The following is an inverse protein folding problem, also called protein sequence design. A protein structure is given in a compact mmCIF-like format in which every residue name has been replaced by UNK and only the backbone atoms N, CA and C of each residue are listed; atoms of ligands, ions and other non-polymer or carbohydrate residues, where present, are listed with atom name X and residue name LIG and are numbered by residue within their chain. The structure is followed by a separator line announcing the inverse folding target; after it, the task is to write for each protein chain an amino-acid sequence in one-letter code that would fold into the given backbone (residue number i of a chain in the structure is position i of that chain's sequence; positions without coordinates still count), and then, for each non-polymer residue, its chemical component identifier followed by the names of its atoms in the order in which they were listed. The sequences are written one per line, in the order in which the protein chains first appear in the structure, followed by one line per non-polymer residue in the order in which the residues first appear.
data_IF_459101709863
#
_entry.id   IF_459101709863
#
_cell.length_a   1.000
_cell.length_b   1.000
_cell.length_c   1.000
_cell.angle_alpha   90.00
_cell.angle_beta   90.00
_cell.angle_gamma   90.00
#
_symmetry.space_group_name_H-M   'P 1'
#
loop_
_entity.id
_entity.type
_entity.pdbx_description
1 polymer ?
#
# COMPACT_ATOMS: atom_id res chain seq x y z
N UNK A 1 6.50 15.37 2.07
CA UNK A 1 7.08 13.84 2.75
C UNK A 1 7.56 13.14 1.61
N UNK A 2 8.70 12.37 1.88
CA UNK A 2 9.35 12.08 0.71
C UNK A 2 8.83 10.43 0.63
N UNK A 3 7.72 10.19 -0.73
CA UNK A 3 7.20 8.83 -0.92
C UNK A 3 8.31 7.49 -0.90
N UNK A 4 9.29 7.74 -1.54
CA UNK A 4 10.46 6.79 -1.34
C UNK A 4 11.19 6.07 0.14
N UNK A 5 10.40 6.76 1.12
CA UNK A 5 10.96 6.57 2.88
C UNK A 5 9.95 5.14 3.09
N UNK A 6 8.81 5.20 2.52
CA UNK A 6 7.72 4.15 2.13
C UNK A 6 8.13 2.90 2.07
N UNK A 7 8.43 2.19 3.11
CA UNK A 7 8.76 0.79 2.92
C UNK A 7 7.71 -0.45 2.06
N UNK A 8 6.46 -0.22 2.98
CA UNK A 8 5.60 -1.04 2.75
C UNK A 8 4.02 -0.40 3.17
N UNK A 9 3.03 -0.81 2.46
CA UNK A 9 1.45 -0.16 2.33
C UNK A 9 0.63 -1.14 3.09
N UNK A 10 0.31 -1.04 4.29
CA UNK A 10 -0.67 -2.20 4.54
C UNK A 10 -2.14 -1.63 4.10
N UNK A 11 -3.14 -2.70 3.83
CA UNK A 11 -4.15 -2.52 3.39
C UNK A 11 -5.45 -3.20 4.27
N UNK A 12 -6.61 -2.72 4.67
CA UNK A 12 -7.54 -4.12 5.32
C UNK A 12 -8.31 -4.93 4.84
N UNK A 13 -8.34 -4.37 3.64
CA UNK A 13 -9.45 -5.13 2.55
C UNK A 13 -9.06 -5.34 1.15
N UNK A 14 -9.29 -6.36 0.39
CA UNK A 14 -8.79 -6.44 -1.11
C UNK A 14 -9.27 -5.49 -2.01
N UNK A 15 -10.55 -4.92 -1.68
CA UNK A 15 -10.85 -3.82 -2.09
C UNK A 15 -10.20 -2.65 -2.26
N UNK A 16 -9.69 -2.41 -0.96
CA UNK A 16 -8.71 -0.90 -0.72
C UNK A 16 -7.15 -1.72 -1.59
N UNK A 17 -6.87 -2.81 -1.51
CA UNK A 17 -5.73 -3.23 -2.15
C UNK A 17 -5.72 -3.18 -3.41
N UNK A 18 -6.71 -3.31 -4.09
CA UNK A 18 -6.81 -3.21 -5.65
C UNK A 18 -6.58 -1.91 -6.21
N UNK A 19 -7.65 -0.55 -5.26
CA UNK A 19 -7.44 0.58 -5.64
C UNK A 19 -6.43 1.30 -5.51
N UNK A 20 -5.49 0.66 -4.15
CA UNK A 20 -4.13 1.05 -4.25
C UNK A 20 -3.32 0.98 -4.94
N UNK A 21 -3.25 -0.21 -5.48
CA UNK A 21 -2.03 -0.92 -6.60
C UNK A 21 -3.13 0.30 -7.77
N UNK A 22 -3.76 0.37 -8.39
CA UNK A 22 -4.19 0.84 -9.41
C UNK A 22 -3.61 2.64 -9.23
N UNK A 23 -3.65 3.18 -8.09
CA UNK A 23 -3.22 4.42 -7.62
C UNK A 23 -1.20 4.23 -7.80
N UNK A 24 -0.64 2.81 -7.33
CA UNK A 24 0.44 2.95 -7.05
C UNK A 24 1.28 3.07 -8.86
N UNK A 25 0.52 2.50 -9.76
CA UNK A 25 1.04 1.97 -10.74
C UNK A 25 1.73 2.91 -11.61
N UNK A 26 0.97 3.84 -11.22
CA UNK A 26 1.66 5.66 -11.79
C UNK A 26 2.88 6.61 -11.52
N UNK A 27 3.29 5.51 -10.02
CA UNK A 27 4.10 6.64 -9.63
C UNK A 27 5.70 5.32 -9.37
N UNK A 28 6.74 6.25 -9.39
CA UNK A 28 8.05 5.98 -9.44
C UNK A 28 8.63 5.03 -8.55
N UNK A 29 7.73 5.36 -7.18
CA UNK A 29 8.15 4.44 -6.18
C UNK A 29 6.86 3.54 -5.82
N UNK A 30 7.11 2.25 -5.86
CA UNK A 30 6.32 0.90 -5.57
C UNK A 30 6.42 -0.06 -4.73
N UNK A 31 6.09 0.89 -3.09
CA UNK A 31 6.02 0.18 -2.13
C UNK A 31 5.45 -1.25 -2.15
N UNK A 32 5.18 -2.07 -1.92
CA UNK A 32 4.77 -3.68 -1.63
C UNK A 32 3.40 -3.43 -0.76
N UNK A 33 2.38 -3.19 -1.24
CA UNK A 33 1.11 -3.38 -0.53
C UNK A 33 0.64 -4.60 -0.56
N UNK A 34 0.27 -4.77 0.95
CA UNK A 34 0.01 -6.28 1.90
C UNK A 34 -1.08 -6.05 2.44
N UNK A 35 -2.56 -7.15 2.28
CA UNK A 35 -3.56 -7.06 3.10
C UNK A 35 -3.51 -7.52 4.39
N UNK A 36 -3.38 -6.66 5.32
CA UNK A 36 -2.91 -6.83 6.89
C UNK A 36 -3.89 -6.51 7.51
N UNK A 37 -5.16 -7.31 8.11
CA UNK A 37 -6.38 -7.72 8.87
C UNK A 37 -6.20 -7.35 10.28
N UNK A 38 -4.99 -7.49 11.08
CA UNK A 38 -4.30 -7.65 12.17
C UNK A 38 -3.31 -6.26 12.43
N UNK A 39 -4.07 -4.67 12.61
CA UNK A 39 -3.03 -3.97 12.52
C UNK A 39 -2.70 -3.53 14.09
N UNK A 40 -3.15 -3.99 14.86
CA UNK A 40 -2.92 -3.60 16.33
C UNK A 40 -3.07 -5.10 17.21
N UNK A 41 -1.73 -5.25 17.89
CA UNK A 41 -1.42 -5.90 19.20
C UNK A 41 -1.27 -4.71 19.72
#
# INVERSE_FOLDING_TARGET
FPWELVSRIGVYSQAVYSQVVTVIQNVVHKPPVQVMRAWYY
#
